data_IF_118105211586
#
_entry.id   IF_118105211586
#
_cell.length_a   1.000
_cell.length_b   1.000
_cell.length_c   1.000
_cell.angle_alpha   90.00
_cell.angle_beta   90.00
_cell.angle_gamma   90.00
#
_symmetry.space_group_name_H-M   'P 1'
#
loop_
_entity.id
_entity.type
_entity.pdbx_description
1 polymer ?
#
# COMPACT_ATOMS: atom_id res chain seq x y z
N UNK A 1 4.83 16.75 12.88
CA UNK A 1 5.90 16.17 11.71
C UNK A 1 5.91 17.34 10.73
N UNK A 2 7.18 17.68 10.05
CA UNK A 2 7.30 18.06 8.66
C UNK A 2 8.48 17.48 7.70
N UNK A 3 8.38 17.96 6.56
CA UNK A 3 9.39 17.35 5.45
C UNK A 3 10.23 17.33 5.56
N UNK A 4 11.61 16.63 5.55
CA UNK A 4 13.23 16.82 5.36
C UNK A 4 12.72 16.91 4.06
N UNK A 5 13.91 18.10 3.50
CA UNK A 5 14.13 18.59 1.91
C UNK A 5 15.42 18.10 1.91
N UNK A 6 14.97 16.59 0.97
CA UNK A 6 15.94 15.42 0.65
C UNK A 6 16.40 15.13 1.48
N UNK A 7 16.45 14.45 2.89
CA UNK A 7 17.01 13.31 3.98
C UNK A 7 17.46 12.35 2.80
N UNK A 8 18.76 12.30 2.57
CA UNK A 8 19.43 10.86 2.96
C UNK A 8 19.32 10.04 3.91
N UNK A 9 18.67 9.41 4.58
CA UNK A 9 18.89 8.40 5.64
C UNK A 9 19.36 7.35 5.07
N UNK A 10 20.07 6.70 5.60
CA UNK A 10 20.62 5.13 5.52
C UNK A 10 19.33 4.40 5.77
N UNK A 11 18.35 4.84 5.18
CA UNK A 11 16.74 3.94 4.66
C UNK A 11 16.11 5.15 3.95
N UNK A 12 16.93 4.99 2.61
CA UNK A 12 16.22 4.82 1.22
C UNK A 12 15.33 6.90 0.59
N UNK A 13 16.55 7.10 0.11
CA UNK A 13 15.67 8.46 -1.13
C UNK A 13 15.03 7.44 -1.87
N UNK A 14 13.99 7.89 -1.86
CA UNK A 14 12.81 7.31 -2.90
C UNK A 14 11.65 7.99 -3.20
N UNK A 15 12.20 8.93 -4.02
CA UNK A 15 10.46 9.50 -4.70
C UNK A 15 10.48 8.10 -5.91
N UNK A 16 9.37 7.46 -5.92
CA UNK A 16 9.28 6.36 -7.23
C UNK A 16 7.94 6.13 -6.78
N UNK A 17 6.66 6.13 -7.76
CA UNK A 17 5.51 5.18 -7.48
C UNK A 17 5.85 3.63 -8.66
N UNK A 18 5.44 2.85 -7.72
CA UNK A 18 5.47 1.58 -8.13
C UNK A 18 4.17 0.88 -8.17
N UNK A 19 4.24 -0.02 -9.48
CA UNK A 19 3.09 -0.39 -9.92
C UNK A 19 2.77 -2.21 -10.45
N UNK A 20 2.53 -3.19 -9.90
CA UNK A 20 2.22 -4.43 -10.25
C UNK A 20 1.50 -4.64 -11.58
N UNK A 21 1.35 -5.28 -12.61
CA UNK A 21 0.38 -6.24 -12.96
C UNK A 21 -0.42 -7.29 -12.66
N UNK A 22 -2.01 -7.23 -12.01
CA UNK A 22 -2.63 -8.44 -11.86
C UNK A 22 -2.92 -8.88 -13.25
N UNK A 23 -3.07 -10.69 -13.16
CA UNK A 23 -3.50 -11.05 -14.18
C UNK A 23 -4.79 -11.60 -13.54
N UNK A 24 -6.26 -11.30 -14.11
CA UNK A 24 -7.77 -11.65 -14.32
C UNK A 24 -7.01 -12.57 -15.71
N UNK A 25 -7.97 -13.72 -16.23
CA UNK A 25 -7.89 -14.57 -17.12
C UNK A 25 -8.10 -13.17 -18.42
N UNK A 26 -8.97 -12.14 -17.93
CA UNK A 26 -9.54 -11.34 -19.25
C UNK A 26 -8.69 -9.96 -18.60
N UNK A 27 -8.59 -9.21 -17.87
CA UNK A 27 -8.32 -8.15 -17.26
C UNK A 27 -6.82 -8.10 -16.54
N UNK A 28 -6.03 -6.89 -17.37
CA UNK A 28 -5.17 -6.09 -16.80
C UNK A 28 -5.04 -4.94 -16.15
N UNK A 29 -4.64 -5.29 -14.99
CA UNK A 29 -4.76 -3.94 -14.39
C UNK A 29 -3.69 -3.57 -13.51
N UNK A 30 -3.23 -2.27 -13.25
CA UNK A 30 -2.00 -1.98 -13.00
C UNK A 30 -2.65 -0.91 -11.31
N UNK A 31 -2.18 -1.55 -10.24
CA UNK A 31 -2.04 -1.48 -8.85
C UNK A 31 -0.74 -0.78 -8.49
N UNK A 32 -1.36 0.29 -7.38
CA UNK A 32 -0.09 0.55 -6.50
C UNK A 32 0.45 -0.02 -5.39
N UNK A 33 1.34 -0.48 -4.90
CA UNK A 33 1.63 -1.21 -3.48
C UNK A 33 1.59 -0.32 -2.01
N UNK A 34 0.42 -0.55 -1.23
CA UNK A 34 0.43 0.40 0.09
C UNK A 34 0.08 -0.48 1.11
N UNK A 35 1.43 -0.45 1.92
CA UNK A 35 1.89 -1.19 3.80
C UNK A 35 1.04 0.01 4.42
N UNK A 36 0.33 1.00 4.32
CA UNK A 36 -0.16 1.91 5.05
C UNK A 36 -1.80 1.60 5.31
N UNK A 37 -2.16 0.95 3.99
CA UNK A 37 -3.92 0.57 3.38
C UNK A 37 -4.01 -1.38 3.69
N UNK A 38 -4.90 -1.42 4.18
CA UNK A 38 -5.41 -3.10 3.54
C UNK A 38 -6.70 -3.26 2.66
N UNK A 39 -6.83 -2.55 2.69
CA UNK A 39 -8.02 -2.38 0.95
C UNK A 39 -7.20 -2.97 -0.17
N UNK A 40 -7.67 -3.79 -0.76
CA UNK A 40 -7.43 -4.26 -2.67
C UNK A 40 -8.81 -3.17 -3.32
N UNK A 41 -8.56 -2.37 -4.30
CA UNK A 41 -9.79 -2.33 -5.00
C UNK A 41 -8.99 -1.82 -6.58
N UNK A 42 -9.84 -1.75 -7.24
CA UNK A 42 -9.82 -1.32 -8.64
C UNK A 42 -10.79 -0.13 -8.96
N UNK A 43 -10.36 1.05 -9.96
CA UNK A 43 -11.76 2.21 -9.63
C UNK A 43 -12.77 1.20 -10.98
N UNK A 44 -14.01 1.32 -11.00
CA UNK A 44 -14.94 1.16 -11.61
C UNK A 44 -14.87 1.30 -13.28
N UNK A 45 -15.36 0.67 -14.21
CA UNK A 45 -15.35 1.80 -15.41
C UNK A 45 -16.50 2.41 -14.93
N UNK A 46 -16.53 3.64 -15.81
CA UNK A 46 -17.77 4.34 -15.23
C UNK A 46 -17.50 5.28 -14.50
N UNK A 47 -17.02 5.36 -13.24
CA UNK A 47 -16.84 6.03 -12.03
C UNK A 47 -17.24 7.44 -12.14
N UNK A 48 -17.38 7.96 -11.15
CA UNK A 48 -18.01 9.56 -11.08
C UNK A 48 -16.10 10.01 -10.64
N UNK A 49 -15.56 10.84 -11.23
CA UNK A 49 -14.66 11.51 -10.08
C UNK A 49 -15.14 12.70 -10.08
N UNK A 50 -14.50 13.43 -8.96
CA UNK A 50 -15.02 14.13 -7.67
C UNK A 50 -13.57 15.13 -7.35
N UNK A 51 -14.13 16.68 -7.38
CA UNK A 51 -12.81 17.58 -7.08
C UNK A 51 -12.91 17.88 -5.33
N UNK A 52 -11.97 18.58 -4.80
CA UNK A 52 -11.71 18.23 -3.06
C UNK A 52 -12.80 19.13 -2.93
N UNK A 53 -13.94 20.42 -3.30
CA UNK A 53 -15.11 20.83 -3.32
C UNK A 53 -16.31 19.66 -3.29
N UNK A 54 -16.37 18.59 -3.29
CA UNK A 54 -17.34 17.35 -3.78
C UNK A 54 -17.95 17.38 -5.02
N UNK A 55 -17.09 18.48 -6.31
CA UNK A 55 -17.96 18.82 -7.49
C UNK A 55 -18.02 17.74 -8.37
N UNK A 56 -18.68 17.02 -9.15
CA UNK A 56 -18.28 16.24 -10.15
C UNK A 56 -17.91 17.00 -11.30
N UNK A 57 -16.32 15.80 -11.77
CA UNK A 57 -15.65 16.63 -12.79
C UNK A 57 -15.26 15.44 -13.73
N UNK A 58 -14.32 15.67 -15.08
CA UNK A 58 -14.39 14.83 -15.77
C UNK A 58 -13.31 13.90 -15.23
N UNK A 59 -13.67 12.40 -15.32
CA UNK A 59 -12.89 11.32 -15.06
C UNK A 59 -11.64 11.88 -15.47
N UNK A 60 -11.12 11.89 -16.50
CA UNK A 60 -9.51 12.45 -16.63
C UNK A 60 -9.09 13.39 -15.51
N UNK A 61 -9.28 13.95 -14.67
CA UNK A 61 -9.14 14.31 -13.83
C UNK A 61 -8.40 13.63 -12.58
N UNK A 62 -9.61 13.04 -12.52
CA UNK A 62 -8.74 11.84 -11.18
C UNK A 62 -7.73 11.13 -11.74
N UNK A 63 -7.63 10.68 -13.31
CA UNK A 63 -6.15 10.20 -14.02
C UNK A 63 -5.76 8.78 -13.46
N UNK A 64 -7.03 8.19 -13.25
CA UNK A 64 -6.59 6.89 -13.83
C UNK A 64 -5.86 6.35 -14.54
N UNK A 65 -5.13 5.43 -14.77
CA UNK A 65 -4.72 4.29 -15.96
C UNK A 65 -5.89 3.98 -17.03
N UNK A 66 -5.54 3.84 -18.25
CA UNK A 66 -6.92 3.11 -19.46
C UNK A 66 -7.51 1.99 -18.91
N UNK A 67 -7.44 1.56 -18.07
CA UNK A 67 -7.60 -0.38 -17.87
C UNK A 67 -8.14 -0.24 -16.05
N UNK A 68 -9.19 0.50 -15.93
CA UNK A 68 -10.31 0.66 -15.21
C UNK A 68 -11.47 -1.20 -15.35
N UNK A 69 -11.57 -1.42 -14.28
CA UNK A 69 -12.50 -2.71 -13.70
C UNK A 69 -14.02 -2.44 -13.92
N UNK A 70 -14.65 -3.69 -15.41
CA UNK A 70 -15.95 -3.77 -15.70
C UNK A 70 -16.28 -5.12 -14.62
N UNK A 71 -16.97 -4.92 -13.60
CA UNK A 71 -17.59 -5.88 -12.95
C UNK A 71 -18.39 -6.67 -13.77
N UNK A 72 -18.98 -6.46 -14.73
CA UNK A 72 -20.34 -7.49 -15.42
C UNK A 72 -19.15 -8.70 -16.42
N UNK A 73 -17.66 -7.87 -16.88
CA UNK A 73 -17.08 -8.64 -17.64
C UNK A 73 -16.10 -9.78 -16.70
N UNK A 74 -16.23 -9.63 -15.72
CA UNK A 74 -15.32 -10.64 -15.10
C UNK A 74 -16.23 -11.79 -14.28
N UNK A 75 -16.31 -13.16 -15.11
CA UNK A 75 -16.89 -14.36 -14.54
C UNK A 75 -16.96 -14.65 -13.43
N UNK A 76 -16.15 -14.04 -12.48
CA UNK A 76 -15.44 -14.91 -11.29
C UNK A 76 -15.76 -14.07 -10.16
N UNK A 77 -16.53 -12.38 -10.53
CA UNK A 77 -17.28 -11.72 -9.77
C UNK A 77 -18.07 -11.75 -9.04
N UNK A 78 -18.31 -11.57 -8.00
CA UNK A 78 -19.88 -11.61 -7.24
C UNK A 78 -19.74 -10.37 -6.15
N UNK A 79 -20.86 -9.86 -6.46
CA UNK A 79 -20.94 -8.75 -5.80
C UNK A 79 -21.73 -9.01 -4.12
N UNK A 80 -20.90 -8.15 -3.30
CA UNK A 80 -21.43 -8.16 -1.71
C UNK A 80 -22.51 -7.33 -1.62
N UNK A 81 -23.60 -7.83 -1.72
CA UNK A 81 -24.65 -6.83 -1.54
C UNK A 81 -24.53 -6.03 0.30
N UNK A 82 -24.93 -5.12 0.04
CA UNK A 82 -24.72 -3.93 1.50
C UNK A 82 -23.68 -3.69 1.90
N UNK A 83 -22.44 -3.88 1.17
CA UNK A 83 -20.81 -3.77 1.24
C UNK A 83 -20.54 -2.78 0.87
N UNK A 84 -19.71 -1.76 1.02
CA UNK A 84 -19.28 -0.85 0.39
C UNK A 84 -17.87 -0.36 1.20
N UNK A 85 -17.06 -0.07 0.32
CA UNK A 85 -15.33 0.10 0.65
C UNK A 85 -15.52 1.73 0.69
N UNK A 86 -15.07 2.55 2.10
CA UNK A 86 -15.13 3.44 2.30
C UNK A 86 -13.99 4.17 2.65
N UNK A 87 -13.19 4.47 2.15
CA UNK A 87 -11.51 4.86 2.57
C UNK A 87 -10.88 6.32 2.21
N UNK A 88 -10.77 6.84 3.26
CA UNK A 88 -10.34 8.31 3.15
C UNK A 88 -8.79 8.26 3.33
N UNK A 89 -7.67 8.33 2.43
CA UNK A 89 -5.97 8.81 2.93
C UNK A 89 -5.47 9.54 3.42
N UNK A 90 -4.28 10.08 3.89
CA UNK A 90 -3.84 10.89 4.78
C UNK A 90 -4.12 12.41 3.95
N UNK A 91 -3.74 12.23 2.43
CA UNK A 91 -3.57 13.35 1.13
C UNK A 91 -5.29 13.94 1.08
N UNK A 92 -6.04 13.59 1.77
CA UNK A 92 -8.05 13.51 1.22
C UNK A 92 -8.59 13.19 0.51
N UNK A 93 -7.58 12.40 -0.59
CA UNK A 93 -7.69 11.22 -1.42
C UNK A 93 -8.85 10.11 -1.02
N UNK A 94 -9.57 10.15 -1.76
CA UNK A 94 -11.05 9.04 -0.78
C UNK A 94 -11.17 8.39 -2.03
N UNK A 95 -11.84 6.86 -1.95
CA UNK A 95 -12.94 6.23 -3.15
C UNK A 95 -13.89 5.62 -2.17
N UNK A 96 -14.70 5.47 -2.81
CA UNK A 96 -16.22 5.01 -2.22
C UNK A 96 -17.08 3.72 -3.11
N UNK A 97 -17.31 3.08 -2.86
CA UNK A 97 -18.62 2.29 -3.91
C UNK A 97 -18.58 0.83 -3.32
N UNK A 98 -19.12 -0.42 -4.15
CA UNK A 98 -19.59 -1.15 -4.24
C UNK A 98 -17.92 -2.16 -3.46
N UNK A 99 -18.26 -3.13 -2.90
CA UNK A 99 -17.44 -4.41 -2.41
C UNK A 99 -17.60 -5.48 -2.79
N UNK A 100 -17.06 -6.68 -3.55
CA UNK A 100 -17.02 -7.56 -3.63
C UNK A 100 -16.50 -8.64 -3.98
N UNK A 101 -16.38 -10.31 -4.25
CA UNK A 101 -15.27 -11.19 -4.27
C UNK A 101 -14.69 -11.44 -5.49
N UNK A 102 -13.99 -11.50 -5.97
CA UNK A 102 -13.15 -11.78 -7.19
C UNK A 102 -11.77 -12.44 -7.26
N UNK A 103 -11.37 -13.75 -8.80
CA UNK A 103 -9.98 -13.61 -8.49
C UNK A 103 -9.16 -12.85 -8.48
N UNK A 104 -8.13 -12.69 -7.87
CA UNK A 104 -6.87 -11.38 -7.94
C UNK A 104 -5.72 -12.28 -8.18
N UNK A 105 -5.05 -11.85 -9.26
CA UNK A 105 -3.27 -12.75 -9.46
C UNK A 105 -2.67 -11.29 -9.35
N UNK A 106 -1.71 -11.74 -8.45
CA UNK A 106 -0.42 -10.61 -8.29
C UNK A 106 0.53 -11.70 -8.99
N UNK A 107 1.15 -11.37 -9.86
CA UNK A 107 2.74 -12.28 -10.60
C UNK A 107 2.14 -13.96 -10.70
N UNK A 108 2.71 -14.95 -10.01
CA UNK A 108 2.45 -16.16 -10.03
C UNK A 108 1.15 -16.92 -8.63
N UNK A 109 0.73 -15.74 -8.06
CA UNK A 109 -0.12 -16.48 -7.03
C UNK A 109 -1.54 -15.51 -7.26
N UNK A 110 -2.09 -16.57 -7.55
CA UNK A 110 -4.20 -16.67 -7.68
C UNK A 110 -4.33 -16.98 -6.44
N UNK A 111 -5.44 -15.61 -6.14
CA UNK A 111 -6.44 -16.10 -4.95
C UNK A 111 -7.81 -16.13 -5.12
N UNK A 112 -8.49 -16.81 -5.19
CA UNK A 112 -9.92 -17.21 -5.79
C UNK A 112 -10.64 -16.26 -4.16
N UNK A 113 -11.65 -16.03 -4.85
CA UNK A 113 -12.87 -14.99 -3.83
C UNK A 113 -11.83 -13.84 -3.00
N UNK A 114 -11.31 -13.44 -3.23
CA UNK A 114 -10.28 -12.55 -2.66
C UNK A 114 -11.19 -11.06 -2.59
N UNK A 115 -12.00 -10.72 -1.43
CA UNK A 115 -12.76 -9.63 -1.52
C UNK A 115 -11.90 -8.13 -1.68
N UNK A 116 -12.75 -7.24 -2.93
CA UNK A 116 -12.12 -6.21 -3.62
C UNK A 116 -12.91 -4.97 -3.45
N UNK A 117 -12.33 -4.11 -2.82
CA UNK A 117 -13.40 -2.87 -3.88
C UNK A 117 -13.27 -2.67 -5.38
N UNK A 118 -14.92 -1.86 -5.46
CA UNK A 118 -14.84 -1.37 -6.44
C UNK A 118 -15.19 -0.10 -6.95
N UNK A 119 -14.66 1.27 -6.12
CA UNK A 119 -15.25 2.26 -6.42
C UNK A 119 -15.91 2.76 -7.50
N UNK A 120 -17.13 3.41 -7.49
CA UNK A 120 -17.52 4.20 -8.38
C UNK A 120 -17.91 5.61 -8.32
N UNK A 121 -17.38 5.69 -7.35
CA UNK A 121 -17.09 7.35 -6.71
C UNK A 121 -15.78 7.96 -6.56
N UNK A 122 -15.11 8.84 -6.46
CA UNK A 122 -13.42 8.68 -6.30
C UNK A 122 -13.18 9.96 -6.35
N UNK A 123 -12.27 10.61 -5.30
CA UNK A 123 -11.43 11.91 -5.12
C UNK A 123 -10.08 11.24 -5.67
N UNK A 124 -9.54 11.79 -6.47
CA UNK A 124 -8.39 10.65 -6.85
C UNK A 124 -7.02 11.83 -7.50
N UNK A 125 -5.67 11.62 -7.08
CA UNK A 125 -4.96 12.65 -7.49
C UNK A 125 -3.96 11.44 -8.32
N UNK A 126 -4.49 10.70 -9.48
CA UNK A 126 -3.75 9.98 -10.14
C UNK A 126 -2.21 10.35 -10.83
N UNK A 127 -1.74 9.23 -11.73
CA UNK A 127 -0.56 9.51 -11.98
C UNK A 127 -0.61 8.90 -13.66
N UNK A 128 -1.99 8.88 -14.32
CA UNK A 128 -2.41 8.00 -15.58
C UNK A 128 -1.86 6.89 -15.93
N UNK A 129 -1.74 5.74 -14.94
CA UNK A 129 -0.75 5.02 -14.80
C UNK A 129 -1.77 4.02 -13.90
N UNK A 130 -1.84 3.89 -12.74
CA UNK A 130 -2.42 3.58 -11.79
C UNK A 130 -3.83 3.43 -12.16
N UNK A 131 -4.46 2.31 -11.93
CA UNK A 131 -6.26 1.94 -11.57
C UNK A 131 -6.93 1.74 -10.32
N UNK A 132 -5.92 1.51 -9.21
CA UNK A 132 -6.24 0.95 -8.07
C UNK A 132 -5.23 1.03 -6.88
N UNK A 133 -5.27 0.18 -5.96
CA UNK A 133 -4.36 -0.19 -4.53
C UNK A 133 -4.65 -1.14 -4.51
N UNK A 134 -3.13 -2.46 -4.15
CA UNK A 134 -3.31 -3.33 -3.33
C UNK A 134 -2.62 -3.14 -2.28
N UNK A 135 -3.30 -3.36 -1.25
CA UNK A 135 -3.40 -3.01 0.29
C UNK A 135 -2.67 -4.34 1.11
N UNK A 136 -1.56 -3.98 1.64
CA UNK A 136 -0.99 -5.06 2.13
C UNK A 136 -0.75 -5.38 3.81
N UNK A 137 -1.15 -3.93 3.91
CA UNK A 137 -1.54 -3.82 5.68
C UNK A 137 -2.15 -4.68 6.37
N UNK A 138 -2.61 -5.07 7.90
CA UNK A 138 -3.23 -5.84 8.45
C UNK A 138 -4.83 -5.89 8.44
N UNK A 139 -6.02 -6.88 9.04
CA UNK A 139 -6.92 -6.71 8.34
C UNK A 139 -7.80 -5.49 9.11
N UNK A 140 -7.31 -5.19 10.34
CA UNK A 140 -8.14 -4.24 11.13
C UNK A 140 -8.02 -2.87 10.39
N UNK A 141 -7.44 -2.78 9.32
CA UNK A 141 -7.59 -1.26 8.73
C UNK A 141 -8.20 -1.65 7.75
N UNK A 142 -9.36 -2.68 6.75
CA UNK A 142 -9.64 -2.91 5.83
C UNK A 142 -10.68 -1.80 6.25
N UNK A 143 -11.53 -1.45 5.27
CA UNK A 143 -12.69 -0.17 5.23
C UNK A 143 -13.72 -0.39 4.83
N UNK A 144 -13.96 -1.82 4.14
CA UNK A 144 -15.33 -2.16 4.06
C UNK A 144 -16.35 -2.28 5.17
N UNK A 145 -17.40 -1.57 5.10
CA UNK A 145 -19.06 -1.44 5.83
C UNK A 145 -20.01 -2.11 5.29
N UNK A 146 -20.03 -2.62 6.09
CA UNK A 146 -21.81 -3.38 6.08
C UNK A 146 -23.04 -2.29 6.40
N UNK A 147 -23.92 -2.49 5.27
CA UNK A 147 -25.16 -1.52 5.92
C UNK A 147 -25.89 -2.67 6.57
N UNK A 148 -26.60 -2.37 7.69
CA UNK A 148 -27.22 -3.39 8.57
C UNK A 148 -28.56 -2.50 8.83
N UNK A 149 -29.66 -2.19 8.62
CA UNK A 149 -30.45 -1.40 8.33
C UNK A 149 -30.24 -0.10 7.97
N UNK A 150 -30.33 0.82 9.18
CA UNK A 150 -29.59 2.12 9.88
C UNK A 150 -28.43 2.30 10.10
N UNK A 151 -27.57 1.08 10.46
CA UNK A 151 -26.04 1.10 10.96
C UNK A 151 -25.41 0.63 9.70
N UNK A 152 -24.01 1.47 9.41
CA UNK A 152 -23.37 0.97 9.13
C UNK A 152 -21.98 -0.34 10.31
N UNK A 153 -21.51 -0.70 9.91
CA UNK A 153 -20.70 -1.82 10.70
C UNK A 153 -19.84 -2.31 10.10
N UNK A 154 -18.42 -1.89 10.91
CA UNK A 154 -17.14 -2.31 10.02
C UNK A 154 -17.37 -3.87 9.68
N UNK A 155 -17.02 -4.08 8.87
CA UNK A 155 -16.66 -6.21 8.19
C UNK A 155 -15.30 -5.93 8.01
N UNK A 156 -14.22 -6.35 8.77
CA UNK A 156 -12.60 -6.86 8.55
C UNK A 156 -13.11 -7.95 7.70
N UNK A 157 -12.11 -7.85 6.76
CA UNK A 157 -11.64 -9.35 5.55
C UNK A 157 -10.10 -9.40 5.63
N UNK A 158 -9.74 -10.58 5.06
CA UNK A 158 -8.27 -10.50 4.93
C UNK A 158 -7.84 -9.81 3.59
N UNK A 159 -7.12 -8.96 3.53
CA UNK A 159 -6.03 -8.99 2.54
C UNK A 159 -5.66 -9.33 1.85
N UNK A 160 -4.99 -9.62 0.24
CA UNK A 160 -4.63 -10.53 -0.73
C UNK A 160 -3.92 -11.26 0.16
N UNK A 161 -2.57 -10.34 0.52
CA UNK A 161 -1.36 -11.56 0.87
C UNK A 161 -1.47 -12.57 2.06
N UNK A 162 -2.73 -12.41 2.97
CA UNK A 162 -3.51 -12.96 4.22
C UNK A 162 -4.13 -14.19 3.38
N UNK A 163 -4.71 -13.84 2.62
CA UNK A 163 -5.84 -14.91 1.43
C UNK A 163 -5.29 -15.72 0.72
N UNK A 164 -3.94 -15.22 0.62
CA UNK A 164 -2.87 -16.00 -0.31
C UNK A 164 -1.87 -16.86 0.76
N UNK A 165 -1.73 -16.64 2.10
CA UNK A 165 -1.58 -17.51 2.92
C UNK A 165 -2.40 -18.71 3.12
N UNK A 166 -3.46 -18.50 3.52
CA UNK A 166 -4.59 -19.25 4.05
C UNK A 166 -5.00 -20.08 2.88
N UNK A 167 -4.53 -19.61 1.72
CA UNK A 167 -5.17 -20.33 0.15
C UNK A 167 -3.65 -21.29 -0.19
N UNK A 168 -2.66 -21.24 0.85
CA UNK A 168 -1.44 -21.77 0.36
C UNK A 168 -0.80 -21.57 -1.19
N UNK A 169 -1.44 -20.46 -1.67
CA UNK A 169 -1.17 -20.38 -3.02
C UNK A 169 0.28 -19.36 -3.30
N UNK A 170 0.70 -19.44 -1.85
CA UNK A 170 2.26 -18.66 -1.74
C UNK A 170 2.66 -20.43 -1.29
N UNK A 171 3.91 -20.47 -2.35
CA UNK A 171 5.14 -21.69 -2.00
C UNK A 171 6.12 -21.63 -1.61
N UNK A 172 6.04 -21.23 -0.08
CA UNK A 172 6.88 -21.04 0.95
C UNK A 172 6.33 -20.79 2.29
N UNK A 173 5.40 -20.99 3.07
CA UNK A 173 4.71 -20.17 3.81
C UNK A 173 5.39 -20.54 5.30
N UNK A 174 5.95 -21.87 5.67
CA UNK A 174 6.70 -22.44 6.84
C UNK A 174 7.68 -22.75 7.05
N UNK A 175 8.73 -21.67 5.87
CA UNK A 175 10.22 -21.97 6.25
C UNK A 175 10.72 -20.30 6.60
N UNK A 176 10.48 -19.70 6.19
CA UNK A 176 10.43 -17.86 6.23
C UNK A 176 9.53 -16.99 7.40
N UNK A 177 9.89 -16.65 7.92
CA UNK A 177 9.46 -15.13 9.03
C UNK A 177 9.42 -14.01 7.70
N UNK A 178 9.71 -14.19 7.04
CA UNK A 178 9.27 -13.37 5.57
C UNK A 178 8.64 -13.30 5.06
N UNK A 179 7.04 -12.66 5.39
CA UNK A 179 5.63 -12.62 4.98
C UNK A 179 5.91 -12.39 3.53
N UNK A 180 6.34 -11.09 2.64
CA UNK A 180 6.92 -10.80 1.42
C UNK A 180 8.17 -9.58 1.78
N UNK A 181 9.05 -9.92 0.45
CA UNK A 181 10.20 -8.70 0.34
C UNK A 181 10.32 -7.81 -0.70
N UNK A 182 10.37 -6.28 -0.79
CA UNK A 182 10.02 -5.57 -0.98
C UNK A 182 11.39 -4.82 -2.01
N UNK A 183 11.74 -4.99 -3.32
CA UNK A 183 13.10 -3.59 -3.77
C UNK A 183 12.43 -2.91 -4.88
N UNK A 184 12.60 -1.62 -4.35
CA UNK A 184 12.45 -0.25 -4.95
C UNK A 184 13.21 0.08 -5.37
N UNK A 185 13.91 0.19 -6.37
CA UNK A 185 14.68 0.89 -7.55
C UNK A 185 14.82 2.06 -7.02
N UNK A 186 16.38 2.59 -6.63
CA UNK A 186 16.70 4.09 -6.30
C UNK A 186 16.81 4.73 -7.94
N UNK A 187 16.10 5.87 -7.69
CA UNK A 187 16.18 6.57 -8.81
C UNK A 187 18.35 7.20 -8.71
N UNK A 188 18.89 7.12 -10.28
CA UNK A 188 20.14 7.37 -10.19
C UNK A 188 20.40 9.07 -10.05
N UNK A 189 20.91 9.41 -8.76
CA UNK A 189 22.00 10.79 -8.98
C UNK A 189 22.97 9.87 -9.26
N UNK A 190 23.81 10.43 -10.93
CA UNK A 190 25.10 10.10 -11.32
C UNK A 190 25.20 8.70 -11.09
N UNK A 191 24.95 7.73 -11.04
CA UNK A 191 24.96 6.01 -10.96
C UNK A 191 24.58 5.45 -12.36
N UNK A 192 24.96 5.84 -13.66
CA UNK A 192 24.49 5.39 -14.75
C UNK A 192 24.69 4.17 -15.41
N UNK A 193 25.06 3.38 -14.09
CA UNK A 193 25.19 2.07 -14.36
C UNK A 193 24.27 0.58 -14.54
N UNK A 194 23.33 1.04 -13.64
CA UNK A 194 22.38 -0.38 -13.80
C UNK A 194 20.99 -0.14 -14.32
N UNK A 195 20.43 1.00 -14.60
CA UNK A 195 19.36 0.87 -15.62
C UNK A 195 19.70 1.78 -16.65
N UNK A 196 19.96 1.44 -17.78
CA UNK A 196 20.43 2.42 -19.25
C UNK A 196 19.48 1.80 -20.29
N UNK A 197 19.46 2.14 -21.52
CA UNK A 197 18.05 2.51 -21.92
C UNK A 197 17.81 1.56 -23.02
N UNK A 198 18.53 0.43 -23.03
CA UNK A 198 18.01 -0.32 -24.30
C UNK A 198 17.33 -2.05 -23.64
N UNK A 199 17.29 -2.32 -22.16
CA UNK A 199 16.22 -3.47 -22.19
C UNK A 199 15.80 -2.33 -20.55
N UNK A 200 14.53 -2.37 -20.29
CA UNK A 200 13.48 -2.25 -19.34
C UNK A 200 13.15 -3.21 -18.42
N UNK A 201 13.99 -3.91 -17.92
CA UNK A 201 13.63 -5.00 -17.35
C UNK A 201 13.07 -5.02 -15.71
N UNK A 202 13.53 -3.91 -15.04
CA UNK A 202 13.38 -4.34 -13.44
C UNK A 202 13.12 -2.34 -12.93
N UNK A 203 11.95 -2.19 -12.61
CA UNK A 203 11.42 -1.08 -11.82
C UNK A 203 11.06 -1.14 -10.47
N UNK A 204 11.86 -2.30 -9.67
CA UNK A 204 11.66 -2.62 -8.33
C UNK A 204 10.76 -3.98 -8.42
N UNK A 205 10.52 -4.93 -7.54
CA UNK A 205 10.59 -6.81 -7.75
C UNK A 205 9.65 -6.80 -5.79
N UNK A 206 8.83 -7.57 -5.97
CA UNK A 206 8.29 -7.83 -5.05
C UNK A 206 8.20 -9.16 -4.90
N UNK A 207 8.44 -10.17 -4.13
CA UNK A 207 8.05 -12.04 -3.89
C UNK A 207 7.77 -11.57 -3.02
N UNK A 208 6.15 -12.53 -3.06
CA UNK A 208 5.54 -13.05 -1.73
C UNK A 208 5.96 -14.54 -1.41
N UNK A 209 6.49 -14.79 -0.18
CA UNK A 209 7.07 -15.73 0.80
C UNK A 209 8.28 -16.18 -0.42
N UNK A 210 9.20 -15.15 0.09
CA UNK A 210 10.17 -15.18 0.00
C UNK A 210 11.10 -13.51 -0.11
N UNK A 211 12.47 -13.87 -0.62
CA UNK A 211 13.43 -12.94 -0.93
C UNK A 211 13.34 -12.47 -2.33
N UNK A 212 13.15 -11.17 -2.40
CA UNK A 212 13.83 -10.28 -3.95
C UNK A 212 15.30 -10.59 -4.24
N UNK A 213 15.55 -11.15 -5.41
CA UNK A 213 16.87 -12.20 -5.61
C UNK A 213 17.66 -10.83 -6.14
N UNK A 214 17.78 -9.81 -5.13
CA UNK A 214 18.45 -8.69 -5.46
C UNK A 214 20.02 -8.24 -4.64
N UNK A 215 21.00 -8.46 -5.17
CA UNK A 215 21.95 -8.11 -4.12
C UNK A 215 22.17 -6.99 -3.07
N UNK A 216 22.17 -8.00 -1.72
CA UNK A 216 21.77 -6.89 -0.28
C UNK A 216 23.14 -7.33 0.06
N UNK A 217 24.00 -6.14 0.49
CA UNK A 217 25.01 -5.87 2.03
C UNK A 217 24.43 -7.67 2.86
N UNK A 218 25.19 -8.17 3.41
CA UNK A 218 25.27 -9.32 4.27
C UNK A 218 24.56 -8.72 5.18
N UNK A 219 24.18 -7.89 5.55
CA UNK A 219 23.50 -7.49 7.14
C UNK A 219 22.55 -7.23 7.21
N UNK A 220 21.59 -8.27 7.61
CA UNK A 220 19.99 -8.04 7.98
C UNK A 220 19.79 -7.60 9.18
N UNK A 221 18.66 -7.16 9.86
CA UNK A 221 18.14 -6.93 11.26
C UNK A 221 16.99 -7.15 11.02
N UNK A 222 16.58 -8.37 12.06
CA UNK A 222 14.67 -8.01 12.24
C UNK A 222 14.66 -7.36 13.53
N UNK A 223 13.60 -6.41 13.14
CA UNK A 223 12.68 -5.76 14.35
C UNK A 223 11.72 -6.23 14.46
N UNK A 224 10.87 -5.79 15.62
CA UNK A 224 9.43 -6.57 15.96
C UNK A 224 8.23 -5.56 15.55
N UNK A 225 7.49 -5.96 14.62
CA UNK A 225 6.22 -5.13 14.49
C UNK A 225 5.55 -4.43 15.48
N UNK A 226 5.35 -3.38 15.54
CA UNK A 226 4.48 -2.65 16.35
C UNK A 226 2.76 -2.88 16.79
N UNK A 227 2.52 -3.34 17.64
CA UNK A 227 0.86 -3.60 17.83
C UNK A 227 0.60 -2.31 18.51
N UNK A 228 -0.87 -1.90 18.56
CA UNK A 228 -1.84 -0.52 18.19
C UNK A 228 -3.16 -1.04 19.26
N UNK A 229 -3.51 -0.26 20.05
CA UNK A 229 -4.39 -0.62 21.06
C UNK A 229 -5.17 0.32 19.84
N UNK A 230 -6.24 -0.10 18.77
CA UNK A 230 -7.11 0.08 17.56
C UNK A 230 -8.03 1.47 18.37
N UNK A 231 -8.49 1.66 19.50
CA UNK A 231 -9.32 2.52 19.73
C UNK A 231 -8.52 3.71 20.03
N UNK A 232 -7.61 3.92 19.89
CA UNK A 232 -6.70 5.00 20.83
C UNK A 232 -5.60 5.74 19.84
N UNK A 233 -4.73 4.31 18.53
CA UNK A 233 -4.62 4.29 17.42
C UNK A 233 -2.87 4.74 18.41
N UNK A 234 -2.61 4.49 19.72
CA UNK A 234 -1.64 4.38 20.06
C UNK A 234 -0.56 2.74 20.39
N UNK A 235 0.61 2.95 20.43
CA UNK A 235 1.38 1.40 20.18
C UNK A 235 1.10 1.06 21.65
N UNK A 236 0.48 -0.36 21.64
CA UNK A 236 0.26 -1.16 23.00
C UNK A 236 0.66 -2.17 22.97
N UNK A 237 1.01 -2.93 23.98
CA UNK A 237 1.38 -4.43 24.13
C UNK A 237 0.15 -5.13 25.16
N UNK A 238 -1.14 -4.29 25.42
CA UNK A 238 -2.53 -4.91 26.01
C UNK A 238 -2.90 -5.64 25.47
N UNK A 239 -3.79 -6.79 26.35
CA UNK A 239 -4.66 -7.50 25.41
C UNK A 239 -5.24 -7.23 24.32
N UNK A 240 -5.83 -5.83 24.16
CA UNK A 240 -6.29 -5.56 22.70
C UNK A 240 -5.82 -4.77 21.61
N UNK A 241 -4.20 -5.12 22.21
CA UNK A 241 -3.69 -4.80 20.87
C UNK A 241 -3.82 -5.14 19.57
N UNK A 242 -3.48 -4.60 18.52
CA UNK A 242 -3.46 -5.45 17.12
C UNK A 242 -2.62 -4.57 16.15
N UNK A 243 -2.04 -5.44 15.33
CA UNK A 243 -1.57 -4.96 13.99
C UNK A 243 -2.43 -4.31 13.24
N UNK A 244 -1.77 -3.06 12.70
CA UNK A 244 -2.51 -1.87 12.09
C UNK A 244 -1.63 -1.99 10.96
N UNK A 245 -0.14 -1.50 11.06
CA UNK A 245 0.87 -1.20 9.92
C UNK A 245 1.75 -1.85 10.76
N UNK A 246 2.45 -2.57 9.42
CA UNK A 246 4.44 -2.50 9.71
C UNK A 246 5.11 -1.28 10.58
N UNK A 247 4.23 -1.38 11.33
CA UNK A 247 4.90 0.13 12.31
C UNK A 247 6.42 -0.24 13.02
N UNK A 248 7.55 0.26 13.22
CA UNK A 248 8.80 -0.44 14.42
C UNK A 248 9.37 0.79 14.81
N UNK A 249 10.29 0.70 16.16
CA UNK A 249 10.93 1.45 16.65
C UNK A 249 12.17 2.01 16.02
N UNK A 250 12.26 3.37 15.64
CA UNK A 250 13.96 4.01 15.45
C UNK A 250 14.29 4.45 16.64
N UNK A 251 15.59 3.85 17.25
CA UNK A 251 16.37 3.81 18.07
C UNK A 251 17.21 5.85 18.19
N UNK A 252 17.34 6.15 16.60
CA UNK A 252 17.63 7.64 16.66
C UNK A 252 18.14 7.73 14.91
N UNK A 253 18.21 9.00 14.62
CA UNK A 253 18.64 9.90 12.99
C UNK A 253 20.07 9.95 12.97
N UNK A 254 20.78 9.15 12.11
CA UNK A 254 21.75 10.15 11.58
C UNK A 254 22.31 10.59 10.62
N UNK A 255 22.67 11.82 10.44
CA UNK A 255 23.13 12.49 8.66
C UNK A 255 24.10 13.21 8.69
N UNK A 256 24.80 13.47 7.58
CA UNK A 256 25.93 14.03 7.47
C UNK A 256 25.35 15.55 8.25
N UNK A 257 26.58 16.03 8.92
CA UNK A 257 26.24 17.25 9.40
C UNK A 257 25.66 17.34 11.20
N UNK A 258 24.48 15.57 11.27
CA UNK A 258 24.44 16.01 12.47
C UNK A 258 24.60 14.99 13.72
N UNK A 259 24.60 15.76 14.99
CA UNK A 259 25.44 15.43 16.33
C UNK A 259 24.54 14.48 16.62
N UNK A 260 23.63 13.21 15.82
CA UNK A 260 23.10 12.37 16.34
C UNK A 260 21.60 13.10 16.98
N UNK A 261 20.50 12.84 16.22
CA UNK A 261 19.04 13.31 17.04
C UNK A 261 18.78 12.33 17.44
N UNK A 262 19.00 12.06 18.27
CA UNK A 262 18.29 11.03 19.47
C UNK A 262 16.95 10.94 19.89
N UNK A 263 16.13 11.58 18.85
CA UNK A 263 14.58 11.30 19.05
C UNK A 263 14.19 10.00 18.69
N UNK A 264 14.21 9.11 19.40
CA UNK A 264 13.62 7.92 19.25
C UNK A 264 11.65 8.10 19.09
N UNK A 265 12.14 7.82 17.51
CA UNK A 265 10.66 7.57 17.11
C UNK A 265 10.29 6.32 17.70
N UNK A 266 9.05 6.21 18.34
CA UNK A 266 8.15 5.07 18.96
C UNK A 266 7.26 4.21 18.28
N UNK A 267 7.41 4.75 17.23
CA UNK A 267 6.48 4.52 16.29
C UNK A 267 6.51 4.89 15.07
N UNK A 268 7.30 4.42 14.04
CA UNK A 268 7.60 4.92 12.29
C UNK A 268 7.07 3.89 11.38
N UNK A 269 6.45 4.34 10.62
CA UNK A 269 5.49 3.08 9.40
C UNK A 269 6.81 3.27 8.49
N UNK A 270 6.60 1.67 7.70
CA UNK A 270 7.35 1.67 7.01
C UNK A 270 6.54 1.18 5.71
N UNK A 271 5.70 2.41 5.01
CA UNK A 271 5.07 2.44 3.92
C UNK A 271 5.72 3.52 2.83
N UNK A 272 5.04 1.39 1.64
CA UNK A 272 5.23 2.46 0.35
C UNK A 272 4.59 3.08 -0.64
N UNK A 273 3.44 3.40 -0.55
CA UNK A 273 2.59 4.45 -0.67
C UNK A 273 2.48 5.74 -0.31
N UNK A 274 3.67 5.91 0.71
CA UNK A 274 4.08 7.41 0.72
C UNK A 274 5.31 7.60 -0.15
N UNK A 275 5.31 8.90 -0.67
CA UNK A 275 6.33 9.32 -1.70
C UNK A 275 8.14 9.83 -0.61
N UNK A 276 7.50 10.60 -0.04
CA UNK A 276 8.38 11.59 1.30
C UNK A 276 8.38 10.51 2.35
N UNK A 277 9.98 11.03 3.20
CA UNK A 277 10.01 10.43 4.58
C UNK A 277 9.21 11.90 5.13
N UNK A 278 8.27 11.53 6.11
CA UNK A 278 7.46 12.48 7.12
C UNK A 278 8.29 12.09 8.90
N UNK A 279 9.07 12.97 9.45
CA UNK A 279 9.81 12.93 10.45
C UNK A 279 9.66 13.33 11.72
N UNK A 280 9.85 13.58 12.77
CA UNK A 280 9.67 14.42 13.88
C UNK A 280 10.38 16.06 13.68
N UNK A 281 9.37 16.95 14.16
CA UNK A 281 9.61 18.08 13.51
C UNK A 281 11.24 18.38 14.23
N UNK A 282 11.70 17.96 14.94
CA UNK A 282 13.25 18.06 15.46
C UNK A 282 14.46 17.83 14.44
N UNK A 283 13.88 16.67 14.24
CA UNK A 283 15.07 15.86 12.88
C UNK A 283 14.79 16.05 11.75
N UNK A 284 13.57 16.95 11.20
CA UNK A 284 13.77 17.71 9.93
C UNK A 284 13.86 18.93 9.60
N UNK A 285 13.93 19.59 10.72
CA UNK A 285 14.66 20.66 11.02
C UNK A 285 15.87 20.77 11.22
N UNK A 286 16.36 20.16 12.22
CA UNK A 286 18.29 19.86 12.04
C UNK A 286 18.48 19.50 10.82
N UNK A 287 17.88 18.22 10.05
CA UNK A 287 18.28 17.61 8.74
C UNK A 287 18.58 19.05 7.63
N UNK A 288 17.30 20.25 8.12
CA UNK A 288 16.99 21.32 6.80
C UNK A 288 18.04 22.59 7.18
N UNK A 289 18.56 22.31 8.52
CA UNK A 289 19.54 23.05 8.72
C UNK A 289 21.37 23.50 8.14
#
# INVERSE_FOLDING_TARGET
MKVANQMEVVVLKVKLKYFLHTISPIYLVQVGLIKHSSDTWVAQEGFTCIDSDSNPVPTSTCAFGPAQFNPADSPTFELLANHTLNTTYGGGAFVWGPAGFDTVSVGSITVSGQEIGVPDMTFWEGDGTSEGILGLAFPALTAVDLENGTALVKDPYSPFFLSAIAQKTVTNPLHTLTPFSLFLCPRPTKIRRICTRSLRPHLGCIAFGGIVPVAVTSKSATVPVQRYDPQKVDPSSGPNATFLWYALDVDGYTFPGSTAVVTKSNSTMVDSGTTINLLPTAVADAYNA
#
